data_IF_498527668406
#
_entry.id   IF_498527668406
#
_cell.length_a   1.000
_cell.length_b   1.000
_cell.length_c   1.000
_cell.angle_alpha   90.00
_cell.angle_beta   90.00
_cell.angle_gamma   90.00
#
_symmetry.space_group_name_H-M   'P 1'
#
loop_
_entity.id
_entity.type
_entity.pdbx_description
1 polymer ?
#
# COMPACT_ATOMS: atom_id res chain seq x y z
N UNK A 1 -17.56 -17.76 15.66
CA UNK A 1 -16.59 -18.09 14.82
C UNK A 1 -16.65 -17.35 13.27
N UNK A 2 -16.53 -15.91 13.18
CA UNK A 2 -16.61 -14.74 12.03
C UNK A 2 -16.03 -13.64 12.30
N UNK A 3 -14.94 -13.76 13.55
CA UNK A 3 -14.29 -12.49 13.77
C UNK A 3 -13.40 -12.25 13.11
N UNK A 4 -13.59 -11.20 12.00
CA UNK A 4 -12.58 -10.36 10.75
C UNK A 4 -11.26 -10.66 11.63
N UNK A 5 -11.17 -9.83 13.09
CA UNK A 5 -9.88 -9.86 14.01
C UNK A 5 -9.37 -11.28 14.03
N UNK A 6 -9.92 -12.56 14.59
CA UNK A 6 -8.94 -13.95 14.33
C UNK A 6 -8.72 -13.72 12.60
N UNK A 7 -8.94 -13.73 11.80
CA UNK A 7 -8.47 -14.04 10.45
C UNK A 7 -7.07 -12.76 10.11
N UNK A 8 -7.23 -11.54 10.50
CA UNK A 8 -6.63 -10.58 10.80
C UNK A 8 -5.28 -11.29 11.24
N UNK A 9 -5.60 -11.44 12.94
CA UNK A 9 -4.34 -12.06 13.78
C UNK A 9 -3.62 -12.95 13.32
N UNK A 10 -4.53 -14.54 12.90
CA UNK A 10 -3.87 -15.56 12.49
C UNK A 10 -2.78 -15.11 10.51
N UNK A 11 -3.71 -14.38 9.87
CA UNK A 11 -2.49 -13.76 9.13
C UNK A 11 -1.21 -13.02 9.63
N UNK A 12 -1.18 -12.41 10.14
CA UNK A 12 -0.07 -11.63 11.00
C UNK A 12 0.81 -12.60 12.08
N UNK A 13 0.16 -13.61 12.52
CA UNK A 13 0.74 -14.60 13.05
C UNK A 13 1.88 -15.76 12.22
N UNK A 14 0.93 -16.06 11.03
CA UNK A 14 1.69 -16.74 10.37
C UNK A 14 2.69 -15.86 9.18
N UNK A 15 2.60 -14.40 9.39
CA UNK A 15 3.81 -14.12 8.68
C UNK A 15 5.10 -13.79 9.26
N UNK A 16 4.39 -13.62 10.49
CA UNK A 16 5.64 -13.79 11.47
C UNK A 16 6.12 -15.17 12.33
N UNK A 17 5.29 -16.28 12.06
CA UNK A 17 6.44 -17.34 12.09
C UNK A 17 6.85 -17.68 10.40
N UNK A 18 6.70 -17.82 8.92
CA UNK A 18 6.98 -17.46 7.97
C UNK A 18 8.56 -16.90 8.27
N UNK A 19 8.33 -15.72 9.19
CA UNK A 19 9.86 -14.81 8.75
C UNK A 19 10.58 -15.65 9.68
N UNK A 20 10.36 -16.19 10.90
CA UNK A 20 11.11 -17.00 11.91
C UNK A 20 11.68 -18.32 10.80
N UNK A 21 10.89 -18.88 10.49
CA UNK A 21 11.62 -20.51 9.81
C UNK A 21 12.42 -19.84 8.51
N UNK A 22 11.97 -18.48 7.86
CA UNK A 22 12.93 -18.51 6.78
C UNK A 22 14.36 -18.02 7.09
N UNK A 23 14.52 -16.66 8.14
CA UNK A 23 15.56 -16.36 8.79
C UNK A 23 16.44 -17.88 9.20
N UNK A 24 15.87 -18.61 9.96
CA UNK A 24 16.77 -19.98 10.22
C UNK A 24 17.11 -20.62 9.22
N UNK A 25 16.26 -21.20 8.49
CA UNK A 25 16.42 -21.78 6.92
C UNK A 25 17.85 -21.01 6.38
N UNK A 26 17.62 -19.69 6.22
CA UNK A 26 19.01 -18.92 5.42
C UNK A 26 20.25 -18.84 6.16
N UNK A 27 20.16 -19.09 7.81
CA UNK A 27 21.07 -19.10 8.72
C UNK A 27 21.77 -20.63 8.52
N UNK A 28 20.41 -21.80 9.11
CA UNK A 28 21.38 -22.77 8.62
C UNK A 28 22.39 -23.35 7.15
N UNK A 29 21.44 -23.00 6.40
CA UNK A 29 21.49 -23.13 4.46
C UNK A 29 22.88 -22.08 4.22
N UNK A 30 23.39 -20.82 5.42
CA UNK A 30 24.39 -20.49 4.88
C UNK A 30 25.61 -21.02 5.85
N UNK A 31 25.46 -22.48 6.19
CA UNK A 31 26.34 -22.70 7.00
C UNK A 31 26.83 -22.34 8.22
N UNK A 32 26.52 -22.89 9.47
CA UNK A 32 26.60 -21.86 10.93
C UNK A 32 28.11 -21.39 11.54
N UNK A 33 28.95 -20.77 10.41
CA UNK A 33 30.24 -20.19 10.28
C UNK A 33 30.05 -18.56 9.67
N UNK A 34 30.01 -17.60 10.49
CA UNK A 34 30.35 -16.16 10.18
C UNK A 34 30.44 -15.70 8.77
N UNK A 35 30.03 -15.62 8.32
CA UNK A 35 30.51 -16.08 6.58
C UNK A 35 29.54 -15.42 5.92
N UNK A 36 29.67 -13.72 5.99
CA UNK A 36 28.99 -12.63 5.47
C UNK A 36 29.32 -12.52 4.18
N UNK A 37 29.91 -13.12 3.42
CA UNK A 37 30.80 -12.47 2.29
C UNK A 37 30.59 -12.97 1.13
N UNK A 38 29.70 -13.96 1.15
CA UNK A 38 29.09 -13.99 -0.08
C UNK A 38 27.93 -13.53 -0.53
N UNK A 39 27.16 -12.61 -0.67
CA UNK A 39 26.13 -11.56 -1.37
C UNK A 39 25.55 -10.79 -0.69
N UNK A 40 26.05 -10.01 -0.53
CA UNK A 40 26.19 -8.48 0.66
C UNK A 40 24.39 -8.17 0.10
N UNK A 41 24.35 -7.88 -1.36
CA UNK A 41 23.14 -7.24 -1.42
C UNK A 41 22.07 -7.85 -1.45
N UNK A 42 21.79 -8.82 -1.63
CA UNK A 42 20.48 -9.45 -1.46
C UNK A 42 20.37 -10.10 -0.07
N UNK A 43 20.99 -10.66 0.57
CA UNK A 43 20.83 -10.46 2.71
C UNK A 43 20.75 -9.35 2.85
N UNK A 44 21.12 -7.99 2.43
CA UNK A 44 20.91 -6.70 3.10
C UNK A 44 19.70 -6.10 2.89
N UNK A 45 18.99 -6.95 1.65
CA UNK A 45 17.55 -6.45 1.35
C UNK A 45 16.45 -7.48 1.86
N UNK A 46 17.00 -8.50 2.45
CA UNK A 46 15.97 -9.65 2.96
C UNK A 46 15.92 -9.00 4.70
N UNK A 47 16.79 -9.10 5.40
CA UNK A 47 17.35 -8.24 6.52
C UNK A 47 16.32 -6.93 6.36
N UNK A 48 16.84 -6.02 5.96
CA UNK A 48 15.41 -4.75 5.79
C UNK A 48 14.42 -5.34 5.57
N UNK A 49 14.28 -6.37 4.65
CA UNK A 49 12.54 -6.56 4.71
C UNK A 49 11.95 -7.20 5.91
N UNK A 50 12.85 -8.00 6.72
CA UNK A 50 12.67 -8.84 7.87
C UNK A 50 12.20 -7.36 8.88
N UNK A 51 12.92 -6.51 8.67
CA UNK A 51 13.15 -5.48 9.48
C UNK A 51 11.64 -4.37 9.21
N UNK A 52 10.83 -4.32 8.32
CA UNK A 52 9.60 -3.92 8.24
C UNK A 52 8.66 -5.01 8.71
N UNK A 53 8.84 -6.15 8.74
CA UNK A 53 8.02 -7.13 9.40
C UNK A 53 7.88 -6.94 11.10
N UNK A 54 8.77 -6.65 11.47
CA UNK A 54 8.87 -6.48 12.86
C UNK A 54 8.12 -4.80 13.61
N UNK A 55 7.88 -3.98 12.43
CA UNK A 55 7.01 -2.91 12.43
C UNK A 55 5.33 -3.33 12.55
N UNK A 56 5.19 -4.37 12.02
CA UNK A 56 3.81 -4.97 12.11
C UNK A 56 3.67 -5.76 13.33
N UNK A 57 5.12 -6.39 14.06
CA UNK A 57 4.71 -6.21 15.39
C UNK A 57 4.00 -5.41 16.11
N UNK A 58 4.49 -4.05 15.95
CA UNK A 58 4.01 -2.82 16.56
C UNK A 58 3.05 -2.50 16.44
N UNK A 59 2.59 -2.71 15.83
CA UNK A 59 0.91 -2.98 15.23
C UNK A 59 0.01 -3.95 16.48
N UNK A 60 0.83 -4.59 16.66
CA UNK A 60 0.20 -5.27 18.01
C UNK A 60 0.11 -4.79 19.01
N UNK A 61 0.85 -4.37 19.26
CA UNK A 61 0.85 -2.58 20.70
C UNK A 61 -0.23 -1.99 20.12
N UNK A 62 -0.37 -1.29 19.77
CA UNK A 62 -1.62 -0.67 18.90
C UNK A 62 -2.80 -1.32 19.36
N UNK A 63 -2.96 -2.50 19.50
CA UNK A 63 -4.16 -3.47 20.51
C UNK A 63 -4.32 -3.29 21.57
N UNK A 64 -3.20 -3.43 22.11
CA UNK A 64 -3.28 -3.37 23.46
C UNK A 64 -3.65 -2.29 24.34
N UNK A 65 -3.84 -1.18 23.56
CA UNK A 65 -4.87 0.17 23.91
C UNK A 65 -6.08 -0.07 23.00
N UNK A 66 -7.60 -0.44 24.26
CA UNK A 66 -8.42 -0.31 23.27
C UNK A 66 -8.67 0.77 22.88
N UNK A 67 -8.67 2.20 22.94
CA UNK A 67 -8.95 3.08 22.88
C UNK A 67 -8.93 3.50 21.19
N UNK A 68 -7.27 2.92 20.83
CA UNK A 68 -6.63 2.86 19.05
C UNK A 68 -7.95 2.10 18.34
N UNK A 69 -8.63 1.05 18.97
CA UNK A 69 -9.10 0.50 18.22
C UNK A 69 -9.98 0.76 17.90
N UNK A 70 -10.51 1.01 18.51
CA UNK A 70 -11.87 1.99 18.64
C UNK A 70 -11.93 3.12 17.33
N UNK A 71 -11.15 3.85 17.59
CA UNK A 71 -10.67 4.92 16.77
C UNK A 71 -10.31 4.38 15.17
N UNK A 72 -9.55 3.33 15.12
CA UNK A 72 -9.17 2.42 13.76
C UNK A 72 -10.62 1.73 13.39
N UNK A 73 -11.72 1.63 13.80
CA UNK A 73 -12.90 0.72 13.39
C UNK A 73 -13.81 2.34 13.11
N UNK A 74 -13.85 3.41 13.46
CA UNK A 74 -14.47 4.33 13.07
C UNK A 74 -13.88 4.99 11.72
N UNK A 75 -13.07 4.88 11.79
CA UNK A 75 -12.28 5.01 10.35
C UNK A 75 -12.68 4.22 9.97
N UNK A 76 -12.65 2.93 9.49
CA UNK A 76 -13.14 1.80 8.70
C UNK A 76 -15.07 1.68 8.33
N UNK A 77 -15.53 2.31 9.66
CA UNK A 77 -16.70 2.35 9.21
C UNK A 77 -16.72 3.34 8.23
N UNK A 78 -15.77 4.93 8.78
CA UNK A 78 -16.12 5.93 7.59
C UNK A 78 -15.59 5.96 5.90
N UNK A 79 -14.70 5.04 5.82
CA UNK A 79 -14.09 4.28 4.52
C UNK A 79 -15.54 4.03 3.69
N UNK A 80 -16.16 3.54 3.98
CA UNK A 80 -17.48 3.10 3.24
C UNK A 80 -18.11 4.03 2.75
N UNK A 81 -18.58 5.30 3.31
CA UNK A 81 -18.71 6.80 2.88
C UNK A 81 -17.74 7.03 1.96
N UNK A 82 -16.41 7.42 2.36
CA UNK A 82 -15.33 7.98 1.56
C UNK A 82 -15.27 7.56 0.23
N UNK A 83 -15.51 6.03 -0.24
CA UNK A 83 -15.32 5.31 -1.06
C UNK A 83 -16.39 5.91 -2.05
N UNK A 84 -17.77 5.95 -1.82
CA UNK A 84 -18.82 6.83 -2.35
C UNK A 84 -18.32 8.43 -2.81
N UNK A 85 -17.52 9.50 -2.19
CA UNK A 85 -17.12 10.28 -2.23
C UNK A 85 -15.90 10.49 -3.45
N UNK A 86 -15.30 9.48 -3.30
CA UNK A 86 -13.82 9.03 -3.94
C UNK A 86 -14.41 8.85 -5.67
N UNK A 87 -15.67 8.21 -5.93
CA UNK A 87 -16.61 7.76 -7.10
C UNK A 87 -17.48 8.93 -7.43
N UNK A 88 -17.84 9.31 -6.84
CA UNK A 88 -18.25 11.08 -7.12
C UNK A 88 -17.31 11.78 -8.00
N UNK A 89 -15.97 11.85 -6.74
CA UNK A 89 -14.97 12.66 -7.22
C UNK A 89 -14.30 12.16 -8.69
N UNK A 90 -14.04 10.55 -8.74
CA UNK A 90 -13.09 10.47 -10.19
C UNK A 90 -14.51 11.20 -11.38
N UNK A 91 -15.61 10.90 -11.19
CA UNK A 91 -16.81 11.59 -12.20
C UNK A 91 -16.69 12.43 -12.55
N UNK A 92 -16.22 13.53 -11.48
CA UNK A 92 -15.91 15.06 -12.01
C UNK A 92 -14.84 15.25 -12.94
N UNK A 93 -13.77 14.47 -12.17
CA UNK A 93 -12.82 14.57 -13.05
C UNK A 93 -12.40 14.10 -14.27
N UNK A 94 -13.10 12.65 -15.00
CA UNK A 94 -13.84 12.44 -15.77
C UNK A 94 -14.44 13.31 -16.75
N UNK A 95 -15.73 14.53 -15.97
CA UNK A 95 -16.46 14.92 -16.71
C UNK A 95 -14.98 16.50 -17.42
N UNK A 96 -14.25 16.91 -16.63
CA UNK A 96 -13.48 17.70 -16.64
C UNK A 96 -12.57 17.07 -18.28
N UNK A 97 -12.05 16.05 -17.51
CA UNK A 97 -11.22 15.39 -18.81
C UNK A 97 -12.04 15.25 -20.25
N UNK A 98 -13.11 14.68 -20.38
CA UNK A 98 -13.62 15.19 -21.61
C UNK A 98 -13.70 16.43 -22.06
N UNK A 99 -13.98 17.62 -21.38
CA UNK A 99 -14.40 19.14 -21.53
C UNK A 99 -13.22 19.33 -21.90
N UNK A 100 -11.76 19.50 -21.13
CA UNK A 100 -10.75 20.03 -21.76
C UNK A 100 -10.09 18.96 -23.26
N UNK A 101 -10.38 18.00 -23.30
CA UNK A 101 -10.10 17.15 -24.44
C UNK A 101 -10.69 18.01 -25.61
N UNK A 102 -11.92 18.39 -25.46
CA UNK A 102 -12.82 19.03 -26.56
C UNK A 102 -12.04 20.49 -26.70
N UNK A 103 -12.29 20.83 -25.24
CA UNK A 103 -11.75 22.41 -25.85
C UNK A 103 -9.99 22.26 -26.53
N UNK A 104 -9.75 21.84 -26.41
CA UNK A 104 -7.93 21.40 -26.67
C UNK A 104 -7.93 20.69 -28.10
N UNK A 105 -8.70 20.10 -28.83
CA UNK A 105 -8.77 19.59 -29.57
C UNK A 105 -8.37 20.34 -30.82
N UNK A 106 -7.63 20.28 -31.63
CA UNK A 106 -6.66 20.87 -33.05
C UNK A 106 -4.90 22.14 -32.66
N UNK A 107 -5.48 22.19 -30.93
CA UNK A 107 -4.58 22.95 -29.98
C UNK A 107 -3.20 21.49 -30.14
N UNK A 108 -1.55 22.31 -30.26
CA UNK A 108 -0.59 21.06 -29.80
C UNK A 108 -0.32 21.28 -28.48
N UNK A 109 -0.91 22.11 -27.78
CA UNK A 109 -1.25 21.89 -26.02
C UNK A 109 -2.04 20.40 -26.22
N UNK A 110 -3.05 20.39 -26.26
CA UNK A 110 -4.04 19.16 -26.59
C UNK A 110 -3.62 17.37 -26.97
N UNK A 111 -2.58 17.39 -27.67
CA UNK A 111 -1.51 16.24 -28.21
C UNK A 111 -0.86 16.11 -27.31
N UNK A 112 0.01 16.58 -26.55
CA UNK A 112 1.17 16.83 -25.49
C UNK A 112 0.49 16.48 -24.13
N UNK A 113 -0.53 16.71 -23.86
CA UNK A 113 -0.75 17.06 -22.12
C UNK A 113 -2.65 16.14 -22.72
N UNK A 114 -3.46 16.26 -23.15
CA UNK A 114 -4.89 15.67 -23.29
C UNK A 114 -4.69 14.74 -24.85
N UNK A 115 -3.90 13.82 -24.78
CA UNK A 115 -3.70 12.79 -25.75
C UNK A 115 -4.86 11.48 -25.77
N UNK A 116 -5.46 11.19 -24.61
CA UNK A 116 -6.02 10.63 -24.30
C UNK A 116 -7.28 10.88 -22.79
N UNK A 117 -8.23 10.03 -22.45
CA UNK A 117 -9.34 10.63 -21.40
C UNK A 117 -8.59 10.16 -19.96
N UNK A 118 -7.45 8.82 -19.85
CA UNK A 118 -6.75 8.28 -18.93
C UNK A 118 -5.09 9.29 -18.64
N UNK A 119 -4.95 10.21 -20.04
CA UNK A 119 -3.71 11.26 -19.63
C UNK A 119 -4.41 12.37 -19.20
N UNK A 120 -5.07 12.65 -20.02
CA UNK A 120 -5.84 13.85 -19.21
C UNK A 120 -6.56 14.03 -18.04
N UNK A 121 -7.14 12.58 -17.41
CA UNK A 121 -7.20 12.69 -16.23
C UNK A 121 -6.29 12.68 -15.04
N UNK A 122 -5.02 12.05 -15.34
CA UNK A 122 -3.48 12.06 -15.03
C UNK A 122 -3.02 13.76 -14.55
N UNK A 123 -3.02 14.59 -15.61
CA UNK A 123 -2.59 15.83 -15.93
C UNK A 123 -3.46 16.64 -14.97
N UNK A 124 -5.13 16.82 -15.27
CA UNK A 124 -5.68 17.33 -14.30
C UNK A 124 -6.00 17.12 -12.71
N UNK A 125 -5.52 15.70 -11.84
CA UNK A 125 -5.31 15.51 -10.88
C UNK A 125 -3.70 16.20 -10.25
N UNK A 126 -2.67 15.99 -11.15
CA UNK A 126 -1.38 16.80 -10.66
C UNK A 126 -1.12 18.20 -10.82
N UNK A 127 -1.93 18.39 -11.83
CA UNK A 127 -1.55 20.26 -12.34
C UNK A 127 -2.74 20.51 -12.36
N UNK A 128 -3.88 20.59 -11.99
CA UNK A 128 -5.31 20.80 -11.66
C UNK A 128 -5.69 21.08 -10.33
N UNK A 129 -4.60 20.42 -9.22
CA UNK A 129 -4.50 21.11 -7.79
C UNK A 129 -3.61 21.85 -7.28
#
# INVERSE_FOLDING_TARGET
>A
LRDGWFAFDSVLALMGIIETWILTIIVLAAGGSNSLALGGSDILRMVRMTKMVRLSRMARLLRAIPELLVLLKAIGMAVRSMMIFFLMWLVVIYVFAVVFRQLTEGQEVGRTYFAGVPAAMNTLVVQGI
#
